data_IF_860878242998
#
_entry.id   IF_860878242998
#
_cell.length_a   1.000
_cell.length_b   1.000
_cell.length_c   1.000
_cell.angle_alpha   90.00
_cell.angle_beta   90.00
_cell.angle_gamma   90.00
#
_symmetry.space_group_name_H-M   'P 1'
#
loop_
_entity.id
_entity.type
_entity.pdbx_description
1 polymer ?
#
# COMPACT_ATOMS: atom_id res chain seq x y z
N UNK A 1 -2.59 23.50 -16.06
CA UNK A 1 -3.51 22.38 -16.45
C UNK A 1 -4.94 22.23 -15.53
N UNK A 2 -5.46 21.18 -16.55
CA UNK A 2 -6.75 20.87 -15.14
C UNK A 2 -6.88 19.82 -15.02
N UNK A 3 -7.37 19.39 -13.58
CA UNK A 3 -7.16 18.19 -13.41
C UNK A 3 -8.39 17.81 -12.51
N UNK A 4 -9.18 16.22 -12.24
CA UNK A 4 -10.23 15.90 -12.03
C UNK A 4 -9.46 15.05 -10.96
N UNK A 5 -9.82 15.66 -9.81
CA UNK A 5 -9.61 14.65 -8.29
C UNK A 5 -10.62 13.99 -7.51
N UNK A 6 -10.90 13.04 -7.42
CA UNK A 6 -11.72 11.98 -6.54
C UNK A 6 -11.46 12.54 -5.03
N UNK A 7 -12.47 12.79 -4.36
CA UNK A 7 -11.99 12.97 -2.66
C UNK A 7 -13.29 12.07 -1.84
N UNK A 8 -12.45 11.09 -1.48
CA UNK A 8 -12.61 10.43 -0.13
C UNK A 8 -12.31 10.79 1.15
N UNK A 9 -13.29 11.24 1.68
CA UNK A 9 -12.92 11.54 3.09
C UNK A 9 -12.49 10.01 4.44
N UNK A 10 -13.43 9.30 3.61
CA UNK A 10 -13.61 8.50 4.32
C UNK A 10 -14.18 8.03 6.06
N UNK A 11 -13.30 7.61 6.79
CA UNK A 11 -14.34 7.31 8.43
C UNK A 11 -13.51 7.42 8.97
N UNK A 12 -13.54 8.55 10.21
CA UNK A 12 -13.21 8.40 11.12
C UNK A 12 -12.67 10.23 11.27
N UNK A 13 -11.03 9.82 11.48
CA UNK A 13 -10.17 11.26 11.29
C UNK A 13 -10.20 11.32 10.33
N UNK A 14 -10.49 10.08 9.25
CA UNK A 14 -10.25 10.93 7.64
C UNK A 14 -10.97 12.16 7.05
N UNK A 15 -12.35 12.83 7.06
CA UNK A 15 -12.86 13.99 7.01
C UNK A 15 -11.96 14.77 6.94
N UNK A 16 -11.62 15.10 8.44
CA UNK A 16 -10.15 16.15 9.20
C UNK A 16 -9.23 16.28 8.02
N UNK A 17 -8.62 14.85 7.83
CA UNK A 17 -7.00 15.34 7.29
C UNK A 17 -7.03 15.29 5.72
N UNK A 18 -8.56 14.78 4.72
CA UNK A 18 -8.68 15.35 3.78
C UNK A 18 -8.79 16.51 3.68
N UNK A 19 -9.42 17.18 4.24
CA UNK A 19 -9.93 18.42 4.12
C UNK A 19 -8.30 19.93 4.40
N UNK A 20 -7.52 19.17 5.61
CA UNK A 20 -6.54 19.91 5.13
C UNK A 20 -5.66 19.56 4.11
N UNK A 21 -5.12 18.42 3.86
CA UNK A 21 -4.53 17.97 2.48
C UNK A 21 -5.42 18.83 1.16
N UNK A 22 -6.36 19.21 1.19
CA UNK A 22 -7.11 20.09 0.03
C UNK A 22 -6.85 21.48 -0.20
N UNK A 23 -6.42 21.93 1.21
CA UNK A 23 -6.32 23.22 1.54
C UNK A 23 -4.85 23.15 0.88
N UNK A 24 -4.07 22.44 1.30
CA UNK A 24 -2.49 22.28 0.07
C UNK A 24 -2.54 22.17 -1.51
N UNK A 25 -3.45 21.40 -1.57
CA UNK A 25 -3.91 21.12 -2.91
C UNK A 25 -3.99 22.57 -3.82
N UNK A 26 -5.18 23.42 -2.88
CA UNK A 26 -5.99 24.37 -3.70
C UNK A 26 -4.45 25.67 -3.30
N UNK A 27 -3.26 25.70 -2.39
CA UNK A 27 -2.27 27.21 -2.59
C UNK A 27 -1.96 26.35 -4.00
N UNK A 28 -1.35 25.10 -3.66
CA UNK A 28 -0.70 24.59 -4.97
C UNK A 28 -1.13 25.15 -6.25
N UNK A 29 -2.57 24.97 -6.57
CA UNK A 29 -3.27 25.66 -7.26
C UNK A 29 -3.08 26.88 -7.50
N UNK A 30 -3.09 27.46 -7.07
CA UNK A 30 -2.95 29.39 -6.99
C UNK A 30 -1.57 29.41 -7.05
N UNK A 31 -0.40 28.65 -6.62
CA UNK A 31 1.06 29.31 -6.75
C UNK A 31 1.09 29.12 -8.01
N UNK A 32 0.80 27.70 -8.83
CA UNK A 32 1.62 27.23 -9.98
C UNK A 32 0.52 27.33 -11.39
N UNK A 33 -0.43 27.81 -11.03
CA UNK A 33 -1.76 28.17 -11.79
C UNK A 33 -2.52 27.23 -13.09
N UNK A 34 -2.49 25.88 -11.65
CA UNK A 34 -3.34 24.84 -11.81
C UNK A 34 -5.02 24.81 -11.45
N UNK A 35 -5.42 24.42 -11.82
CA UNK A 35 -7.48 23.58 -11.72
C UNK A 35 -7.31 22.75 -10.99
N UNK A 36 -8.09 22.37 -10.04
CA UNK A 36 -8.29 21.08 -9.61
C UNK A 36 -10.04 20.99 -9.18
N UNK A 37 -11.15 20.18 -10.27
CA UNK A 37 -12.14 20.24 -10.15
C UNK A 37 -12.01 18.93 -9.01
N UNK A 38 -12.71 18.64 -7.75
CA UNK A 38 -13.16 17.94 -7.10
C UNK A 38 -14.19 16.84 -6.92
N UNK A 39 -14.55 15.78 -7.34
CA UNK A 39 -15.53 14.64 -6.86
C UNK A 39 -15.55 13.92 -5.63
N UNK A 40 -16.78 14.79 -4.71
CA UNK A 40 -16.55 13.41 -3.60
C UNK A 40 -17.50 12.14 -3.84
N UNK A 41 -16.56 10.93 -3.09
CA UNK A 41 -16.62 9.68 -3.45
C UNK A 41 -16.86 9.04 -2.36
N UNK A 42 -17.99 8.02 -2.10
CA UNK A 42 -18.42 7.59 -0.40
C UNK A 42 -17.89 6.34 -0.68
N UNK A 43 -16.55 6.23 0.31
CA UNK A 43 -15.98 4.64 0.42
C UNK A 43 -15.83 4.26 1.74
N UNK A 44 -15.85 3.03 2.34
CA UNK A 44 -15.83 2.63 3.78
C UNK A 44 -16.91 2.73 4.68
N UNK A 45 -17.47 3.28 6.10
CA UNK A 45 -18.00 3.35 6.48
C UNK A 45 -18.99 4.54 6.58
N UNK A 46 -18.73 5.56 6.22
CA UNK A 46 -19.44 6.38 5.29
C UNK A 46 -20.43 5.96 4.14
N UNK A 47 -19.79 5.26 2.64
CA UNK A 47 -20.51 4.02 2.25
C UNK A 47 -21.63 3.57 2.95
N UNK A 48 -21.42 2.89 3.72
CA UNK A 48 -22.76 1.90 4.30
C UNK A 48 -23.58 2.52 4.84
N UNK A 49 -23.06 3.49 5.59
CA UNK A 49 -24.20 4.38 6.19
C UNK A 49 -25.25 5.12 5.48
N UNK A 50 -24.81 5.37 4.12
CA UNK A 50 -25.58 5.78 2.70
C UNK A 50 -26.04 4.74 2.19
N UNK A 51 -25.31 3.76 1.74
CA UNK A 51 -26.15 2.69 0.95
C UNK A 51 -25.96 1.36 1.30
N UNK A 52 -25.40 1.16 2.29
CA UNK A 52 -25.50 -0.71 2.78
C UNK A 52 -24.67 -1.33 2.01
N UNK A 53 -23.57 -0.29 1.65
CA UNK A 53 -22.50 -1.35 1.04
C UNK A 53 -21.27 -0.39 1.23
N UNK A 54 -19.50 -1.04 1.09
CA UNK A 54 -18.81 -0.46 1.93
C UNK A 54 -18.30 0.41 0.46
N UNK A 55 -18.68 0.18 -0.94
CA UNK A 55 -18.42 1.03 -2.07
C UNK A 55 -19.57 0.05 -3.10
N UNK A 56 -20.03 1.39 -3.90
CA UNK A 56 -20.98 0.96 -5.01
C UNK A 56 -20.27 0.96 -5.96
N UNK A 57 -20.62 0.25 -7.13
CA UNK A 57 -20.80 0.55 -8.69
C UNK A 57 -20.16 2.14 -9.10
N UNK A 58 -21.39 2.46 -9.14
CA UNK A 58 -21.28 3.95 -9.15
C UNK A 58 -20.15 4.92 -9.14
N UNK A 59 -19.61 4.61 -7.55
CA UNK A 59 -18.25 5.06 -6.99
C UNK A 59 -17.21 4.95 -7.97
N UNK A 60 -16.90 3.62 -8.56
CA UNK A 60 -16.19 3.08 -9.02
C UNK A 60 -16.40 3.70 -10.51
N UNK A 61 -17.27 3.74 -10.97
CA UNK A 61 -17.30 4.63 -12.38
C UNK A 61 -17.01 5.81 -12.09
N UNK A 62 -17.14 6.64 -11.31
CA UNK A 62 -16.80 8.39 -10.96
C UNK A 62 -15.19 8.28 -10.78
N UNK A 63 -14.62 7.28 -9.75
CA UNK A 63 -13.51 7.37 -9.48
C UNK A 63 -12.31 7.13 -10.77
N UNK A 64 -12.97 6.30 -11.53
CA UNK A 64 -12.05 6.16 -12.94
C UNK A 64 -11.71 6.89 -13.93
N UNK A 65 -13.15 8.29 -13.67
CA UNK A 65 -13.44 9.18 -14.06
C UNK A 65 -12.11 10.40 -13.62
N UNK A 66 -11.87 10.35 -12.91
CA UNK A 66 -10.93 10.94 -11.89
C UNK A 66 -9.02 11.47 -12.68
N UNK A 67 -8.13 12.17 -12.54
CA UNK A 67 -6.73 11.77 -12.94
C UNK A 67 -6.02 11.18 -11.69
N UNK A 68 -6.64 11.90 -10.54
CA UNK A 68 -6.01 11.09 -9.47
C UNK A 68 -7.61 10.84 -8.24
N UNK A 69 -7.09 10.41 -7.17
CA UNK A 69 -8.29 9.70 -5.98
C UNK A 69 -7.33 10.04 -4.61
N UNK A 70 -7.57 11.30 -3.84
CA UNK A 70 -7.00 11.79 -2.38
C UNK A 70 -8.11 10.92 -1.95
N UNK A 71 -7.43 9.97 -0.61
CA UNK A 71 -8.14 9.34 0.38
C UNK A 71 -7.86 9.34 1.67
N UNK A 72 -8.68 9.65 2.36
CA UNK A 72 -8.41 9.23 3.80
C UNK A 72 -8.31 8.48 4.31
N UNK A 73 -8.48 8.27 5.55
CA UNK A 73 -8.86 6.51 6.45
C UNK A 73 -10.06 6.00 6.00
N UNK A 74 -9.84 4.55 6.59
CA UNK A 74 -11.06 3.35 5.85
C UNK A 74 -10.95 2.87 6.98
N UNK A 75 -12.74 2.58 7.52
CA UNK A 75 -12.61 1.86 8.68
C UNK A 75 -12.87 2.48 10.14
N UNK A 76 -12.88 1.80 11.41
CA UNK A 76 -12.96 2.32 12.58
C UNK A 76 -12.80 1.30 13.87
N UNK A 77 -12.78 1.64 15.25
CA UNK A 77 -12.44 0.99 16.53
C UNK A 77 -13.15 -0.12 15.96
N UNK A 78 -12.36 -1.78 16.38
CA UNK A 78 -13.27 -3.04 15.63
C UNK A 78 -14.47 -3.28 17.26
N UNK A 79 -13.70 -2.44 18.15
CA UNK A 79 -15.29 -3.12 19.41
C UNK A 79 -16.11 -1.83 19.59
N UNK A 80 -15.73 -0.97 18.90
CA UNK A 80 -16.81 0.42 19.14
C UNK A 80 -18.07 0.33 17.73
N UNK A 81 -17.24 0.43 16.30
CA UNK A 81 -17.67 0.55 15.31
C UNK A 81 -19.14 -0.34 14.82
N UNK A 82 -20.58 0.15 14.54
CA UNK A 82 -21.26 -0.48 14.19
C UNK A 82 -20.56 -1.69 12.52
N UNK A 83 -19.81 -1.11 12.29
CA UNK A 83 -19.78 -1.62 10.92
C UNK A 83 -18.79 -3.13 11.00
N UNK A 84 -18.41 -3.66 12.22
CA UNK A 84 -17.61 -4.72 12.37
C UNK A 84 -18.66 -5.76 12.73
N UNK A 85 -19.69 -5.30 12.94
CA UNK A 85 -21.43 -6.16 13.21
C UNK A 85 -21.59 -7.14 11.65
N UNK A 86 -21.35 -6.59 10.78
CA UNK A 86 -21.11 -7.39 10.05
C UNK A 86 -20.37 -7.93 8.90
N UNK A 87 -20.98 -8.87 8.06
CA UNK A 87 -20.14 -9.85 7.21
C UNK A 87 -18.60 -9.50 6.82
N UNK A 88 -17.73 -10.07 6.85
CA UNK A 88 -16.78 -9.89 5.91
C UNK A 88 -16.43 -8.80 5.07
N UNK A 89 -17.29 -9.34 3.73
CA UNK A 89 -17.60 -8.75 2.51
C UNK A 89 -18.36 -7.81 2.98
N UNK A 90 -18.86 -6.84 4.06
CA UNK A 90 -19.64 -6.17 3.89
C UNK A 90 -18.89 -4.92 4.77
N UNK A 91 -17.86 -4.85 5.32
CA UNK A 91 -16.89 -4.09 6.25
C UNK A 91 -16.37 -3.08 5.54
N UNK A 92 -15.52 -2.08 6.21
CA UNK A 92 -15.24 -0.57 5.19
C UNK A 92 -13.68 -1.61 4.76
N UNK A 93 -13.50 -2.23 4.77
CA UNK A 93 -11.87 -3.07 4.52
C UNK A 93 -12.43 -3.59 3.05
N UNK A 94 -13.40 -4.25 2.72
CA UNK A 94 -13.87 -4.55 1.63
C UNK A 94 -13.96 -3.66 0.15
N UNK A 95 -14.69 -2.32 0.69
CA UNK A 95 -14.46 -1.65 0.10
C UNK A 95 -12.96 -1.22 -0.62
N UNK A 96 -12.36 -0.93 0.32
CA UNK A 96 -10.85 -0.42 0.08
C UNK A 96 -10.14 -1.70 -0.39
N UNK A 97 -10.11 -2.63 -1.02
CA UNK A 97 -9.83 -3.83 -1.57
C UNK A 97 -10.44 -3.83 -2.84
N UNK A 98 -11.34 -3.46 -2.47
CA UNK A 98 -12.67 -3.45 -3.95
C UNK A 98 -11.92 -2.47 -4.94
N UNK A 99 -11.85 -1.02 -4.48
CA UNK A 99 -11.55 -0.09 -5.15
C UNK A 99 -10.18 -0.36 -5.84
N UNK A 100 -9.05 -0.37 -4.63
CA UNK A 100 -7.74 -0.79 -5.37
C UNK A 100 -7.44 -1.46 -6.30
N UNK A 101 -8.29 -3.24 -6.25
CA UNK A 101 -8.79 -3.74 -7.37
C UNK A 101 -9.33 -3.23 -9.14
N UNK A 102 -10.26 -2.58 -8.77
CA UNK A 102 -11.03 -1.88 -9.75
C UNK A 102 -10.31 -0.86 -10.73
N UNK A 103 -9.36 0.17 -9.99
CA UNK A 103 -8.59 1.13 -10.62
C UNK A 103 -7.00 0.76 -11.04
N UNK A 104 -7.01 -0.25 -11.03
CA UNK A 104 -5.37 -1.11 -11.11
C UNK A 104 -4.61 -0.83 -10.17
N UNK A 105 -4.27 -0.47 -9.22
CA UNK A 105 -3.57 0.39 -8.36
C UNK A 105 -2.65 -1.07 -7.64
N UNK A 106 -1.45 -1.57 -8.33
CA UNK A 106 -0.83 -2.49 -8.12
C UNK A 106 0.27 -2.19 -6.88
N UNK A 107 0.87 -0.97 -7.42
CA UNK A 107 1.90 -0.29 -6.32
C UNK A 107 1.85 0.61 -5.68
N UNK A 108 2.08 0.03 -4.38
CA UNK A 108 2.07 1.18 -3.26
C UNK A 108 3.17 1.02 -2.73
N UNK A 109 3.40 2.26 -2.97
CA UNK A 109 5.08 3.57 -2.51
C UNK A 109 4.91 3.84 -1.19
N UNK A 110 5.59 3.11 -0.28
CA UNK A 110 5.95 4.04 1.03
C UNK A 110 7.42 4.50 1.28
N UNK A 111 7.63 5.67 1.21
CA UNK A 111 8.59 5.96 1.56
C UNK A 111 8.43 6.33 3.37
N UNK A 112 9.79 5.95 3.50
CA UNK A 112 10.18 6.25 4.84
C UNK A 112 11.73 7.14 4.95
N UNK A 113 11.63 8.32 5.10
CA UNK A 113 12.54 9.19 5.55
C UNK A 113 12.17 9.83 6.70
N UNK A 114 13.54 9.77 7.34
CA UNK A 114 14.02 11.09 8.52
C UNK A 114 14.43 12.13 8.08
N UNK A 115 13.59 13.18 8.33
CA UNK A 115 13.74 14.58 8.27
C UNK A 115 14.55 15.06 9.56
N UNK A 116 15.75 15.84 9.42
CA UNK A 116 16.88 15.80 10.38
C UNK A 116 15.97 16.26 11.57
N UNK A 117 14.69 17.38 11.84
CA UNK A 117 14.44 18.22 12.42
C UNK A 117 13.04 17.06 13.55
N UNK A 118 13.23 15.48 12.84
CA UNK A 118 12.66 15.18 13.96
C UNK A 118 13.27 14.08 14.27
N UNK A 119 14.67 13.90 13.77
CA UNK A 119 15.85 12.70 14.69
C UNK A 119 15.48 12.17 15.86
N UNK A 120 15.51 13.53 16.85
CA UNK A 120 15.31 13.30 18.02
C UNK A 120 13.85 11.96 18.72
N UNK A 121 12.65 11.92 17.39
CA UNK A 121 12.15 11.29 17.65
C UNK A 121 12.12 9.81 16.94
N UNK A 122 13.47 9.81 16.69
CA UNK A 122 13.68 8.51 16.04
C UNK A 122 13.84 7.25 17.09
N UNK A 123 13.62 6.12 17.51
CA UNK A 123 13.79 4.76 18.22
C UNK A 123 14.86 4.45 17.94
N UNK A 124 15.82 4.76 17.33
CA UNK A 124 17.06 4.01 17.18
C UNK A 124 18.03 4.85 17.32
N UNK A 125 19.30 3.96 17.75
CA UNK A 125 20.07 4.76 18.26
C UNK A 125 21.11 5.65 17.47
N UNK A 126 21.42 6.85 18.00
CA UNK A 126 21.88 8.07 17.00
C UNK A 126 23.02 7.48 16.14
N UNK A 127 23.86 6.40 16.51
CA UNK A 127 25.02 5.83 15.80
C UNK A 127 24.75 4.97 14.75
N UNK A 128 23.37 4.77 14.72
CA UNK A 128 22.65 3.21 13.37
C UNK A 128 22.09 4.55 12.57
N UNK A 129 21.61 5.75 13.17
CA UNK A 129 20.85 6.56 12.08
C UNK A 129 21.94 7.53 11.17
N UNK A 130 22.82 8.21 11.87
CA UNK A 130 24.26 8.68 11.28
C UNK A 130 23.73 10.06 10.71
N UNK A 131 23.16 10.07 9.41
CA UNK A 131 23.12 11.27 8.88
C UNK A 131 21.54 11.07 8.45
N UNK A 132 21.03 10.24 8.77
CA UNK A 132 19.70 9.78 8.45
C UNK A 132 19.22 8.83 7.41
N UNK A 133 18.20 8.24 7.17
CA UNK A 133 17.63 7.97 6.40
C UNK A 133 16.77 7.60 5.39
N UNK A 134 16.51 7.08 3.99
CA UNK A 134 15.91 7.91 2.78
C UNK A 134 15.85 6.58 2.17
N UNK A 135 14.53 5.40 2.34
CA UNK A 135 14.38 4.16 1.88
C UNK A 135 12.64 4.50 1.44
N UNK A 136 12.72 3.50 0.40
CA UNK A 136 11.20 3.47 -0.43
C UNK A 136 10.78 1.89 -0.52
N UNK A 137 9.56 1.89 0.39
CA UNK A 137 9.07 0.33 0.44
C UNK A 137 7.95 0.10 -0.99
N UNK A 138 8.65 -0.26 -1.61
CA UNK A 138 7.49 -0.68 -2.98
C UNK A 138 7.03 -2.20 -2.62
N UNK A 139 5.45 -2.02 -2.57
CA UNK A 139 4.73 -3.33 -2.38
C UNK A 139 4.10 -3.52 -3.63
N UNK A 140 3.84 -4.86 -4.09
CA UNK A 140 2.57 -5.43 -4.61
C UNK A 140 1.28 -5.53 -3.82
N UNK A 141 0.49 -4.63 -4.74
CA UNK A 141 -0.90 -4.50 -3.36
C UNK A 141 -1.98 -5.36 -3.88
N UNK A 142 -2.34 -5.95 -4.90
CA UNK A 142 -3.15 -6.55 -5.67
C UNK A 142 -3.41 -8.26 -5.89
N UNK A 143 -1.98 -8.23 -5.44
CA UNK A 143 -2.00 -9.52 -5.50
C UNK A 143 -1.62 -10.31 -3.70
N UNK A 144 -1.25 -11.49 -3.84
CA UNK A 144 -0.64 -12.24 -2.63
C UNK A 144 -2.31 -12.71 -1.38
N UNK A 145 -2.03 -12.70 -0.34
CA UNK A 145 -3.19 -13.00 0.80
C UNK A 145 -4.22 -12.22 0.68
N UNK A 146 -4.18 -11.18 0.71
CA UNK A 146 -5.36 -10.45 0.64
C UNK A 146 -6.68 -10.80 -0.63
N UNK A 147 -6.29 -11.15 -1.72
CA UNK A 147 -7.19 -11.28 -2.94
C UNK A 147 -6.70 -13.18 -3.49
N UNK A 148 -6.36 -14.04 -2.67
CA UNK A 148 -6.00 -15.54 -2.87
C UNK A 148 -8.16 -15.97 -1.91
N UNK A 149 -8.11 -16.86 -2.56
CA UNK A 149 -9.04 -17.77 -1.54
C UNK A 149 -8.84 -18.07 -0.62
N UNK A 150 -9.95 -17.58 0.43
CA UNK A 150 -10.26 -18.04 1.84
C UNK A 150 -11.08 -19.01 2.02
N UNK A 151 -11.16 -19.33 3.12
CA UNK A 151 -12.02 -20.20 3.90
C UNK A 151 -11.97 -20.26 5.28
N UNK A 152 -13.52 -20.76 5.68
CA UNK A 152 -13.24 -21.46 7.22
C UNK A 152 -14.74 -22.48 7.29
N UNK A 153 -14.01 -23.58 7.76
CA UNK A 153 -14.78 -24.93 7.84
C UNK A 153 -14.45 -25.38 9.13
N UNK A 154 -15.87 -26.42 9.56
CA UNK A 154 -15.71 -26.61 10.60
C UNK A 154 -15.66 -28.38 10.16
N UNK A 155 -14.70 -28.68 10.51
CA UNK A 155 -14.80 -30.61 10.49
C UNK A 155 -14.79 -31.48 12.19
N UNK A 156 -15.41 -32.27 12.36
CA UNK A 156 -15.40 -33.14 13.39
C UNK A 156 -15.39 -31.98 14.82
N UNK A 157 -16.42 -30.85 15.03
CA UNK A 157 -16.67 -29.46 16.27
C UNK A 157 -14.85 -29.29 15.98
N UNK A 158 -13.92 -29.05 15.36
CA UNK A 158 -12.48 -28.43 14.83
C UNK A 158 -12.93 -27.48 14.05
N UNK A 159 -12.70 -25.92 14.57
CA UNK A 159 -12.66 -24.76 13.25
C UNK A 159 -11.15 -25.20 12.43
N UNK A 160 -11.63 -24.70 10.77
CA UNK A 160 -9.98 -24.37 10.39
C UNK A 160 -10.65 -23.88 9.38
N UNK A 161 -9.05 -22.73 9.32
CA UNK A 161 -9.50 -21.23 8.55
C UNK A 161 -8.03 -21.46 7.00
N UNK A 162 -8.28 -21.36 6.32
CA UNK A 162 -7.27 -20.93 5.15
C UNK A 162 -7.40 -20.11 4.45
N UNK A 163 -6.28 -19.31 4.34
CA UNK A 163 -5.93 -18.40 3.48
C UNK A 163 -4.63 -18.95 2.51
N UNK A 164 -5.02 -18.58 1.07
CA UNK A 164 -4.29 -18.30 0.05
C UNK A 164 -3.30 -17.43 -0.66
N UNK A 165 -2.14 -17.67 -0.42
CA UNK A 165 -1.00 -16.73 -0.75
C UNK A 165 -0.62 -17.19 -2.43
N UNK A 166 -1.32 -16.21 -3.41
CA UNK A 166 -1.11 -16.42 -4.37
C UNK A 166 -0.41 -15.48 -5.31
N UNK A 167 0.52 -15.25 -6.14
CA UNK A 167 0.93 -14.60 -7.09
C UNK A 167 1.52 -15.00 -8.29
N UNK A 168 1.15 -14.19 -9.37
CA UNK A 168 1.28 -14.62 -10.95
C UNK A 168 2.64 -14.38 -11.44
N UNK A 169 3.44 -14.76 -12.42
CA UNK A 169 4.63 -14.04 -13.01
C UNK A 169 4.22 -12.69 -13.50
N UNK A 170 2.82 -11.66 -14.20
CA UNK A 170 2.54 -10.84 -14.44
C UNK A 170 2.56 -9.89 -12.93
N UNK A 171 2.01 -10.07 -12.15
CA UNK A 171 1.97 -9.40 -10.69
C UNK A 171 3.43 -8.81 -10.06
N UNK A 172 4.25 -9.77 -10.67
CA UNK A 172 5.95 -9.90 -10.01
C UNK A 172 6.26 -9.18 -10.93
N UNK A 173 6.50 -9.10 -12.50
CA UNK A 173 7.35 -8.55 -13.49
C UNK A 173 6.78 -7.17 -13.25
N UNK A 174 5.56 -6.72 -13.19
CA UNK A 174 4.96 -5.14 -13.05
C UNK A 174 5.51 -4.59 -11.78
N UNK A 175 5.49 -5.10 -10.49
CA UNK A 175 6.25 -3.94 -9.33
C UNK A 175 7.66 -4.24 -9.46
N UNK A 176 8.36 -5.18 -9.95
CA UNK A 176 9.54 -5.23 -10.50
C UNK A 176 10.16 -4.22 -11.32
N UNK A 177 9.69 -3.57 -12.34
CA UNK A 177 10.00 -2.95 -13.71
C UNK A 177 9.81 -1.42 -12.71
N UNK A 178 8.55 -1.15 -11.95
CA UNK A 178 8.42 -0.08 -11.54
C UNK A 178 9.55 0.43 -10.51
N UNK A 179 10.03 -1.21 -9.52
CA UNK A 179 10.62 -0.95 -8.76
C UNK A 179 12.33 -0.66 -9.28
N UNK A 180 12.61 -1.20 -10.14
CA UNK A 180 13.96 -0.87 -11.00
C UNK A 180 14.21 0.41 -11.57
N UNK A 181 12.74 1.42 -12.46
CA UNK A 181 12.96 2.62 -12.91
C UNK A 181 12.87 3.52 -11.34
N UNK A 182 12.12 3.43 -10.48
CA UNK A 182 12.61 4.01 -9.29
C UNK A 182 13.95 4.24 -8.76
N UNK A 183 14.50 3.23 -9.05
CA UNK A 183 15.97 3.24 -8.39
C UNK A 183 16.62 3.76 -8.91
N UNK A 184 16.38 4.01 -10.59
CA UNK A 184 17.44 4.63 -11.40
C UNK A 184 17.52 6.01 -11.09
N UNK A 185 16.61 6.84 -10.66
CA UNK A 185 16.28 8.03 -9.79
C UNK A 185 16.55 8.07 -8.89
N UNK A 186 16.81 7.14 -8.10
CA UNK A 186 17.63 6.65 -6.55
C UNK A 186 19.04 6.92 -6.97
N UNK A 187 19.47 5.83 -5.58
CA UNK A 187 20.96 5.01 -5.13
C UNK A 187 21.04 4.08 -6.48
N UNK A 188 20.24 3.62 -7.57
CA UNK A 188 20.41 2.59 -7.99
C UNK A 188 20.51 1.43 -7.39
N UNK A 189 19.76 1.23 -6.20
CA UNK A 189 19.89 -0.16 -5.46
C UNK A 189 18.30 -0.74 -5.39
N UNK A 190 18.16 -2.10 -5.30
CA UNK A 190 16.72 -3.06 -4.86
C UNK A 190 16.83 -3.88 -3.84
N UNK A 191 16.55 -3.50 -3.47
CA UNK A 191 16.31 -5.17 -2.12
C UNK A 191 15.24 -5.40 -2.54
N UNK A 192 15.69 -6.80 -2.82
CA UNK A 192 14.09 -7.57 -3.36
C UNK A 192 13.92 -8.51 -2.30
N UNK A 193 12.84 -8.41 -1.14
CA UNK A 193 12.04 -9.11 0.27
C UNK A 193 11.74 -10.17 -0.01
N UNK A 194 11.73 -11.38 0.27
CA UNK A 194 10.93 -12.70 0.21
C UNK A 194 11.13 -13.72 1.40
N UNK A 195 10.88 -15.02 1.03
CA UNK A 195 10.26 -16.04 2.17
C UNK A 195 10.89 -17.47 0.92
N UNK A 196 11.99 -17.18 -0.22
CA UNK A 196 12.00 -18.34 -0.69
C UNK A 196 12.27 -19.44 -0.71
N UNK A 197 13.27 -19.31 1.31
CA UNK A 197 13.54 -20.69 1.11
C UNK A 197 12.63 -21.56 1.70
N UNK A 198 11.52 -21.44 1.93
CA UNK A 198 10.17 -21.97 2.02
C UNK A 198 9.14 -21.72 1.26
N UNK A 199 8.96 -20.80 0.55
CA UNK A 199 7.66 -20.75 -0.12
C UNK A 199 7.82 -20.87 -1.58
N UNK A 200 7.44 -21.47 -2.17
CA UNK A 200 6.80 -21.39 -3.41
C UNK A 200 6.75 -20.34 -4.60
N UNK A 201 5.58 -19.66 -4.30
CA UNK A 201 5.29 -18.16 -4.88
C UNK A 201 6.66 -17.29 -4.31
N UNK A 202 7.38 -17.14 -3.24
CA UNK A 202 8.29 -16.22 -2.80
C UNK A 202 9.77 -17.06 -3.90
N UNK A 203 10.02 -18.13 -4.31
CA UNK A 203 10.94 -18.55 -5.41
C UNK A 203 10.27 -18.09 -6.95
N UNK A 204 9.26 -18.29 -7.47
CA UNK A 204 9.05 -17.35 -8.47
C UNK A 204 9.26 -16.01 -8.43
N UNK A 205 8.53 -15.50 -7.24
CA UNK A 205 8.91 -13.68 -6.93
C UNK A 205 10.71 -13.51 -7.53
N UNK A 206 11.54 -14.12 -6.96
CA UNK A 206 12.77 -14.06 -6.98
C UNK A 206 13.34 -14.57 -8.56
N UNK A 207 12.95 -15.21 -9.10
CA UNK A 207 13.20 -16.01 -10.68
C UNK A 207 12.86 -14.64 -11.54
N UNK A 208 11.40 -14.11 -11.06
CA UNK A 208 10.83 -12.97 -12.20
C UNK A 208 11.66 -11.53 -11.81
N UNK A 209 12.31 -11.14 -10.94
CA UNK A 209 12.80 -10.47 -10.46
C UNK A 209 14.28 -10.43 -10.92
N UNK A 210 15.09 -11.73 -10.69
CA UNK A 210 16.24 -11.47 -11.50
C UNK A 210 16.17 -11.53 -12.60
N UNK A 211 15.36 -11.92 -13.84
CA UNK A 211 14.68 -12.06 -14.85
C UNK A 211 14.68 -10.23 -15.05
N UNK A 212 13.60 -9.42 -14.29
CA UNK A 212 13.49 -8.32 -15.26
C UNK A 212 15.13 -7.74 -14.65
N UNK A 213 15.73 -7.91 -13.98
CA UNK A 213 17.14 -7.33 -13.41
C UNK A 213 18.13 -7.02 -14.59
N UNK A 214 17.61 -7.93 -15.35
CA UNK A 214 18.95 -7.91 -16.78
C UNK A 214 18.36 -6.54 -17.71
N UNK A 215 17.54 -6.38 -17.70
CA UNK A 215 17.39 -5.46 -18.37
C UNK A 215 17.87 -3.90 -17.80
N UNK A 216 18.32 -4.05 -16.43
CA UNK A 216 18.45 -3.13 -15.29
C UNK A 216 20.44 -3.44 -15.17
N UNK A 217 21.19 -3.05 -16.08
CA UNK A 217 22.27 -3.52 -15.38
C UNK A 217 23.04 -2.33 -14.78
N UNK A 218 22.59 -1.04 -14.72
CA UNK A 218 22.79 -0.10 -13.89
C UNK A 218 22.15 -0.44 -12.36
N UNK A 219 21.71 -0.74 -12.25
CA UNK A 219 20.87 -0.87 -10.96
C UNK A 219 21.49 -2.42 -9.92
N UNK A 220 22.11 -1.84 -8.90
CA UNK A 220 22.43 -3.17 -8.00
C UNK A 220 21.32 -3.77 -7.39
N UNK A 221 21.33 -5.35 -7.91
CA UNK A 221 19.95 -5.78 -7.30
C UNK A 221 20.63 -6.73 -6.20
N UNK A 222 19.90 -6.56 -4.63
CA UNK A 222 20.00 -7.91 -3.74
C UNK A 222 19.22 -8.22 -3.36
N UNK A 223 18.74 -9.71 -2.45
CA UNK A 223 17.85 -10.56 -2.25
C UNK A 223 17.98 -10.41 -0.46
N UNK A 224 16.80 -10.67 -0.11
CA UNK A 224 16.84 -10.39 1.68
C UNK A 224 15.47 -11.56 1.97
N UNK A 225 16.01 -12.55 2.80
CA UNK A 225 14.70 -13.05 3.51
C UNK A 225 14.14 -12.14 4.50
N UNK A 226 12.79 -12.24 4.50
CA UNK A 226 11.87 -11.29 5.07
C UNK A 226 12.25 -11.05 6.34
N UNK A 227 12.40 -12.24 7.26
CA UNK A 227 12.43 -12.42 8.69
C UNK A 227 13.86 -11.38 9.13
N UNK A 228 14.61 -11.56 7.86
CA UNK A 228 16.20 -10.53 7.66
C UNK A 228 16.33 -9.43 8.27
N UNK A 229 15.79 -9.15 6.83
CA UNK A 229 15.14 -7.63 6.45
C UNK A 229 14.37 -6.93 7.80
N UNK A 230 13.49 -7.50 8.32
CA UNK A 230 12.85 -6.91 9.44
C UNK A 230 13.64 -6.70 10.86
N UNK A 231 14.93 -7.81 10.80
CA UNK A 231 15.97 -7.55 11.84
C UNK A 231 16.86 -6.45 11.33
N UNK A 232 17.60 -6.67 10.33
CA UNK A 232 18.44 -5.67 9.36
C UNK A 232 17.58 -4.01 9.80
N UNK A 233 16.02 -3.84 9.22
CA UNK A 233 15.39 -2.22 9.18
C UNK A 233 15.13 -1.76 10.51
N UNK A 234 15.64 -2.85 11.56
CA UNK A 234 15.48 -2.32 12.94
C UNK A 234 16.98 -2.19 13.68
N UNK A 235 17.98 -2.76 12.45
CA UNK A 235 19.22 -2.50 12.95
C UNK A 235 20.10 -3.96 14.10
N UNK A 236 18.54 -4.67 14.41
CA UNK A 236 19.14 -5.71 15.36
C UNK A 236 20.44 -6.60 15.42
N UNK A 237 20.99 -6.47 13.77
CA UNK A 237 22.24 -7.50 13.74
C UNK A 237 23.36 -6.44 13.13
N UNK A 238 22.95 -5.37 13.33
CA UNK A 238 24.30 -4.34 12.94
C UNK A 238 25.16 -4.53 13.69
N UNK A 239 25.44 -5.26 14.87
CA UNK A 239 26.04 -4.96 16.02
C UNK A 239 27.15 -5.78 15.66
N UNK A 240 27.63 -6.62 14.89
CA UNK A 240 28.65 -7.57 14.26
C UNK A 240 29.49 -6.92 12.99
N UNK A 241 28.84 -6.18 12.27
CA UNK A 241 29.76 -5.62 11.24
C UNK A 241 29.14 -3.93 10.78
#
# INVERSE_FOLDING_TARGET
MEYRIGLIHGDGIGPEIVDEAKKVLDAVCEKYGHKFEYTNLLLGGASIDVHGVPLTDETIEEAKKCDAVLMGSIGGDAKTSPWYKLSPDKRPEAGLLKIRKSLGLFANLRPAYLYQELKDACPLKEEIIGEGFDMLIMRELTGGLYFGERSTVEENGIKKATDTLTYSEPEIRRIAIRAFDIARKRKKKVTSVDKANVLDSSRLWRAVVEDVAKDYPDVTLEHMLVDNCAMQILSLIHISE
#
